data_IF_645991058822
#
_entry.id   IF_645991058822
#
_cell.length_a   1.000
_cell.length_b   1.000
_cell.length_c   1.000
_cell.angle_alpha   90.00
_cell.angle_beta   90.00
_cell.angle_gamma   90.00
#
_symmetry.space_group_name_H-M   'P 1'
#
loop_
_entity.id
_entity.type
_entity.pdbx_description
1 polymer ?
#
# COMPACT_ATOMS: atom_id res chain seq x y z
N UNK A 1 -2.63 -22.88 -3.11
CA UNK A 1 -2.44 -23.32 -4.02
C UNK A 1 -2.52 -21.47 -5.27
N UNK A 2 -3.71 -20.51 -4.84
CA UNK A 2 -3.48 -18.78 -4.87
C UNK A 2 -2.49 -18.32 -5.27
N UNK A 3 -1.69 -18.23 -4.28
CA UNK A 3 -0.49 -17.88 -3.59
C UNK A 3 0.74 -17.99 -4.37
N UNK A 4 0.65 -19.51 -4.96
CA UNK A 4 1.57 -20.25 -5.96
C UNK A 4 1.46 -19.78 -7.28
N UNK A 5 0.13 -19.59 -7.59
CA UNK A 5 -0.49 -19.85 -9.08
C UNK A 5 0.15 -18.03 -9.53
N UNK A 6 -0.35 -17.55 -8.31
CA UNK A 6 0.35 -15.92 -8.99
C UNK A 6 1.65 -15.43 -8.54
N UNK A 7 2.44 -16.51 -7.93
CA UNK A 7 3.77 -15.80 -8.13
C UNK A 7 4.66 -16.30 -9.06
N UNK A 8 3.92 -17.35 -9.38
CA UNK A 8 4.53 -18.38 -11.01
C UNK A 8 4.11 -17.09 -12.25
N UNK A 9 2.89 -16.75 -12.23
CA UNK A 9 2.96 -16.13 -13.16
C UNK A 9 3.95 -15.05 -13.60
N UNK A 10 3.92 -14.12 -12.32
CA UNK A 10 4.60 -12.93 -11.83
C UNK A 10 6.45 -13.42 -12.25
N UNK A 11 6.94 -14.73 -11.67
CA UNK A 11 8.05 -15.49 -12.47
C UNK A 11 8.14 -15.65 -13.94
N UNK A 12 6.73 -16.55 -14.58
CA UNK A 12 7.44 -16.08 -15.89
C UNK A 12 7.08 -15.05 -16.60
N UNK A 13 6.46 -13.94 -16.34
CA UNK A 13 6.46 -12.38 -16.64
C UNK A 13 7.76 -11.62 -16.64
N UNK A 14 8.51 -11.96 -15.91
CA UNK A 14 9.75 -11.51 -15.25
C UNK A 14 10.78 -12.06 -16.75
N UNK A 15 10.67 -13.28 -16.59
CA UNK A 15 11.20 -14.59 -17.35
C UNK A 15 11.29 -14.43 -18.81
N UNK A 16 10.36 -14.35 -19.39
CA UNK A 16 9.76 -14.73 -20.68
C UNK A 16 9.26 -13.34 -21.36
N UNK A 17 9.12 -11.96 -19.84
CA UNK A 17 8.49 -10.42 -20.90
C UNK A 17 6.64 -10.68 -21.30
N UNK A 18 6.07 -11.64 -21.07
CA UNK A 18 4.34 -12.08 -21.37
C UNK A 18 3.93 -12.49 -20.09
N UNK A 19 2.84 -11.98 -20.25
CA UNK A 19 1.49 -12.05 -19.33
C UNK A 19 0.83 -13.08 -20.04
N UNK A 20 0.59 -14.34 -19.03
CA UNK A 20 -0.03 -15.75 -19.79
C UNK A 20 -1.56 -15.84 -18.22
N UNK A 21 -1.83 -14.52 -17.73
CA UNK A 21 -2.94 -15.02 -16.91
C UNK A 21 -4.31 -15.54 -17.49
N UNK A 22 -4.41 -16.65 -16.98
CA UNK A 22 -5.44 -17.15 -16.82
C UNK A 22 -6.79 -16.87 -15.37
N UNK A 23 -8.12 -16.43 -15.58
CA UNK A 23 -8.57 -15.68 -14.97
C UNK A 23 -9.58 -17.08 -14.15
N UNK A 24 -8.89 -16.66 -12.86
CA UNK A 24 -9.44 -17.95 -11.66
C UNK A 24 -10.22 -17.23 -10.50
N UNK A 25 -9.35 -16.07 -9.92
CA UNK A 25 -9.82 -15.82 -8.91
C UNK A 25 -10.37 -14.43 -8.65
N UNK A 26 -11.17 -13.77 -9.99
CA UNK A 26 -11.71 -12.90 -9.87
C UNK A 26 -10.95 -11.87 -9.59
N UNK A 27 -11.16 -10.80 -8.86
CA UNK A 27 -10.59 -9.80 -8.34
C UNK A 27 -9.32 -9.56 -8.20
N UNK A 28 -8.37 -10.30 -8.14
CA UNK A 28 -7.27 -10.57 -7.90
C UNK A 28 -6.44 -11.01 -9.35
N UNK A 29 -7.00 -11.54 -10.11
CA UNK A 29 -6.75 -11.31 -11.03
C UNK A 29 -6.68 -10.60 -11.76
N UNK A 30 -7.32 -9.49 -11.93
CA UNK A 30 -7.72 -8.32 -12.13
C UNK A 30 -6.70 -7.31 -11.83
N UNK A 31 -6.23 -7.61 -10.81
CA UNK A 31 -4.96 -6.80 -9.92
C UNK A 31 -3.65 -6.61 -10.95
N UNK A 32 -3.42 -8.26 -10.87
CA UNK A 32 -2.27 -9.11 -11.63
C UNK A 32 -2.63 -8.62 -12.90
N UNK A 33 -3.33 -8.62 -13.28
CA UNK A 33 -3.91 -7.90 -15.18
C UNK A 33 -3.31 -6.85 -15.01
N UNK A 34 -3.54 -5.83 -14.08
CA UNK A 34 -2.82 -4.40 -14.26
C UNK A 34 -1.06 -4.18 -14.28
N UNK A 35 -0.67 -4.76 -12.95
CA UNK A 35 0.64 -4.87 -13.07
C UNK A 35 1.54 -5.90 -13.80
N UNK A 36 1.12 -6.45 -14.26
CA UNK A 36 1.56 -7.10 -15.42
C UNK A 36 1.86 -6.97 -16.83
N UNK A 37 0.49 -5.82 -17.26
CA UNK A 37 0.37 -5.36 -18.42
C UNK A 37 1.16 -3.40 -18.07
N UNK A 38 1.07 -3.22 -16.76
CA UNK A 38 1.71 -2.27 -16.22
C UNK A 38 3.40 -2.14 -16.33
N UNK A 39 3.95 -3.37 -16.51
CA UNK A 39 5.45 -4.06 -16.13
C UNK A 39 5.83 -4.38 -17.75
N UNK A 40 5.08 -4.46 -18.43
CA UNK A 40 5.39 -5.05 -20.30
C UNK A 40 4.74 -3.12 -20.86
N UNK A 41 4.73 -2.25 -20.22
CA UNK A 41 4.30 -0.59 -20.57
C UNK A 41 3.27 -0.91 -21.87
N UNK A 42 2.11 -1.96 -21.74
CA UNK A 42 1.00 -2.37 -22.58
C UNK A 42 0.16 -1.32 -22.22
N UNK A 43 -0.62 -1.12 -23.55
CA UNK A 43 -1.65 0.89 -23.84
C UNK A 43 -2.64 -0.25 -23.30
N UNK A 44 -3.13 -1.17 -22.70
CA UNK A 44 -3.98 -1.81 -21.74
C UNK A 44 -3.76 -1.59 -20.28
N UNK A 45 -2.74 -0.65 -19.80
CA UNK A 45 -2.21 -0.60 -18.46
C UNK A 45 -3.42 0.54 -17.84
N UNK A 46 -3.88 1.68 -18.42
CA UNK A 46 -4.40 2.74 -18.14
C UNK A 46 -5.82 1.67 -17.94
N UNK A 47 -6.44 1.42 -18.57
CA UNK A 47 -7.77 0.20 -18.64
C UNK A 47 -8.06 -0.23 -17.31
N UNK A 48 -6.88 -1.00 -16.87
CA UNK A 48 -7.01 -2.16 -15.75
C UNK A 48 -7.08 -1.56 -14.70
N UNK A 49 -6.10 -0.57 -14.42
CA UNK A 49 -6.18 0.57 -13.12
C UNK A 49 -7.34 0.97 -13.09
N UNK A 50 -7.82 2.19 -14.12
CA UNK A 50 -9.16 2.57 -13.77
C UNK A 50 -10.21 1.63 -13.38
N UNK A 51 -10.38 0.26 -14.22
CA UNK A 51 -11.19 -0.63 -13.69
C UNK A 51 -11.76 -1.00 -12.39
N UNK A 52 -10.33 -0.95 -11.79
CA UNK A 52 -9.95 -1.26 -10.50
C UNK A 52 -10.71 0.37 -9.37
N UNK A 53 -10.10 1.42 -9.84
CA UNK A 53 -9.91 2.31 -9.34
C UNK A 53 -11.67 2.85 -8.63
N UNK A 54 -12.43 2.52 -10.31
CA UNK A 54 -13.83 2.93 -10.45
C UNK A 54 -14.97 1.85 -9.88
N UNK A 55 -14.35 0.66 -9.24
CA UNK A 55 -15.31 -0.20 -8.83
C UNK A 55 -16.00 0.02 -7.45
N UNK A 56 -17.28 0.27 -8.03
CA UNK A 56 -17.67 1.17 -7.13
C UNK A 56 -17.95 -0.29 -5.63
N UNK A 57 -17.91 -1.42 -5.64
CA UNK A 57 -18.19 -2.19 -4.15
C UNK A 57 -16.56 -2.52 -4.17
N UNK A 58 -16.13 -1.94 -3.55
CA UNK A 58 -14.66 -1.84 -3.45
C UNK A 58 -13.66 -1.21 -3.24
N UNK A 59 -12.93 -0.53 -2.00
CA UNK A 59 -12.00 0.28 -1.83
C UNK A 59 -10.74 0.29 -2.51
N UNK A 60 -10.50 0.41 -3.76
CA UNK A 60 -9.29 -0.15 -4.33
C UNK A 60 -8.80 1.28 -4.80
N UNK A 61 -8.71 2.52 -3.62
CA UNK A 61 -8.38 3.96 -4.07
C UNK A 61 -6.63 3.83 -4.04
N UNK A 62 -6.19 2.80 -3.31
CA UNK A 62 -4.61 2.58 -3.25
C UNK A 62 -3.99 2.52 -4.49
N UNK A 63 -4.79 1.64 -5.92
CA UNK A 63 -4.50 1.51 -6.86
C UNK A 63 -4.10 3.22 -8.13
N UNK A 64 -4.93 4.13 -7.36
CA UNK A 64 -4.45 5.59 -7.82
C UNK A 64 -3.48 5.38 -7.64
N UNK A 65 -2.59 5.23 -6.83
CA UNK A 65 -1.28 5.64 -6.63
C UNK A 65 -0.54 4.87 -7.50
N UNK A 66 -0.65 3.56 -7.94
CA UNK A 66 0.42 2.89 -8.64
C UNK A 66 -0.43 3.13 -10.39
N UNK A 67 -1.25 3.92 -10.58
CA UNK A 67 -1.91 4.31 -11.92
C UNK A 67 -1.46 5.71 -11.73
N UNK A 68 -1.46 6.97 -11.43
CA UNK A 68 -0.45 7.58 -11.07
C UNK A 68 1.22 7.96 -11.23
N UNK A 69 1.73 6.98 -10.83
CA UNK A 69 3.06 7.00 -10.81
C UNK A 69 3.33 6.15 -12.26
N UNK A 70 2.59 5.46 -12.74
CA UNK A 70 2.56 4.86 -14.29
C UNK A 70 2.79 5.80 -14.95
N UNK A 71 1.74 7.18 -15.01
CA UNK A 71 1.82 8.29 -15.91
C UNK A 71 2.45 9.33 -15.62
N UNK A 72 3.28 9.20 -14.50
CA UNK A 72 4.71 9.98 -14.15
C UNK A 72 5.80 9.77 -14.84
N UNK A 73 5.87 8.24 -15.03
CA UNK A 73 6.88 7.41 -15.66
C UNK A 73 6.63 7.40 -17.24
N UNK A 74 5.88 7.61 -17.35
CA UNK A 74 5.30 7.81 -19.14
C UNK A 74 5.43 9.65 -19.28
N UNK A 75 5.40 10.32 -18.68
CA UNK A 75 5.51 11.91 -18.71
C UNK A 75 4.29 12.24 -19.25
N UNK A 76 3.17 12.04 -18.56
CA UNK A 76 1.63 12.59 -18.93
C UNK A 76 1.19 13.17 -17.28
N UNK A 77 1.86 14.55 -17.24
CA UNK A 77 1.52 15.02 -16.45
C UNK A 77 0.31 15.72 -16.37
N UNK A 78 -0.06 15.72 -17.82
CA UNK A 78 -1.80 16.24 -17.74
C UNK A 78 -2.45 15.48 -17.22
N UNK A 79 -2.94 14.30 -17.43
CA UNK A 79 -3.42 13.58 -16.79
C UNK A 79 -3.32 13.19 -15.36
N UNK A 80 -1.85 13.11 -14.87
CA UNK A 80 -1.80 13.02 -13.49
C UNK A 80 -2.62 14.59 -12.57
N UNK A 81 -2.17 15.76 -12.61
CA UNK A 81 -2.71 16.92 -12.78
C UNK A 81 -4.61 17.00 -12.78
N UNK A 82 -5.20 16.17 -13.65
CA UNK A 82 -6.43 16.56 -14.17
C UNK A 82 -7.16 15.32 -12.93
N UNK A 83 -6.54 14.07 -12.67
CA UNK A 83 -6.32 13.11 -11.95
C UNK A 83 -7.27 13.62 -10.48
N UNK A 84 -5.18 14.09 -10.03
CA UNK A 84 -5.77 14.64 -8.77
C UNK A 84 -6.67 15.48 -8.11
N UNK A 85 -6.87 16.56 -9.06
CA UNK A 85 -7.89 17.48 -8.59
C UNK A 85 -9.25 16.83 -8.32
N UNK A 86 -9.60 15.72 -8.42
CA UNK A 86 -10.85 14.89 -7.85
C UNK A 86 -10.73 14.50 -6.57
N UNK A 87 -8.87 14.16 -6.59
CA UNK A 87 -9.01 13.98 -5.05
C UNK A 87 -9.55 14.55 -3.98
N UNK A 88 -10.28 14.53 -3.04
CA UNK A 88 -10.81 14.84 -1.76
C UNK A 88 -9.76 14.30 -0.77
N UNK A 89 -8.67 15.16 -0.38
CA UNK A 89 -7.24 14.82 0.66
C UNK A 89 -8.45 14.10 2.33
N UNK A 90 -9.38 14.90 2.37
CA UNK A 90 -10.21 14.87 3.98
C UNK A 90 -11.06 13.18 3.79
N UNK A 91 -11.01 13.11 2.36
CA UNK A 91 -12.35 11.52 2.19
C UNK A 91 -11.26 10.21 2.14
N UNK A 92 -9.67 10.85 1.63
CA UNK A 92 -9.17 9.99 0.78
C UNK A 92 -8.05 8.72 1.87
N UNK A 93 -7.80 7.91 1.66
CA UNK A 93 -6.87 7.34 2.67
C UNK A 93 -5.27 7.62 2.69
N UNK A 94 -4.90 7.53 3.52
CA UNK A 94 -3.60 8.14 3.87
C UNK A 94 -2.75 8.51 2.76
N UNK A 95 -2.42 7.24 1.97
CA UNK A 95 -1.67 7.16 0.81
C UNK A 95 -1.76 8.36 -0.19
N UNK A 96 -3.27 8.21 -0.55
CA UNK A 96 -3.96 8.86 -1.89
C UNK A 96 -3.75 10.62 -1.00
N UNK A 97 -4.24 10.82 0.37
CA UNK A 97 -4.11 12.89 0.30
C UNK A 97 -2.51 12.52 0.52
N UNK A 98 -1.49 11.67 0.53
CA UNK A 98 -0.19 12.27 0.36
C UNK A 98 0.46 12.60 -0.77
N UNK A 99 -0.02 11.05 -1.64
CA UNK A 99 -0.16 11.75 -3.22
C UNK A 99 -0.72 12.62 -3.79
N UNK A 100 -1.50 13.60 -3.80
CA UNK A 100 -2.62 14.83 -3.91
C UNK A 100 -1.45 15.90 -3.50
N UNK A 101 -1.42 15.85 -1.91
CA UNK A 101 0.15 16.46 -1.84
C UNK A 101 1.10 16.90 -2.52
N UNK A 102 2.29 15.75 -2.97
CA UNK A 102 2.93 15.49 -3.98
C UNK A 102 2.93 16.77 -5.23
N UNK A 103 1.77 15.92 -5.96
CA UNK A 103 1.51 16.21 -6.80
C UNK A 103 0.85 17.80 -6.77
N UNK A 104 0.16 18.45 -6.11
CA UNK A 104 0.15 20.13 -5.80
C UNK A 104 1.39 21.01 -5.52
N UNK A 105 2.49 19.93 -5.11
CA UNK A 105 3.60 20.58 -4.67
C UNK A 105 4.60 20.27 -6.18
N UNK A 106 4.17 19.69 -7.26
CA UNK A 106 4.56 19.39 -8.55
C UNK A 106 5.92 18.60 -8.02
N UNK A 107 6.04 17.46 -7.01
CA UNK A 107 6.92 16.68 -6.97
C UNK A 107 6.45 15.48 -7.74
N UNK A 108 6.51 15.54 -8.19
CA UNK A 108 6.19 13.97 -8.91
C UNK A 108 6.81 12.78 -8.77
N UNK A 109 8.13 13.22 -9.44
CA UNK A 109 9.21 12.26 -8.93
C UNK A 109 9.35 11.33 -7.58
N UNK A 110 8.35 11.83 -6.43
CA UNK A 110 8.34 11.12 -5.62
C UNK A 110 7.08 9.84 -5.86
N UNK A 111 6.30 10.00 -6.16
CA UNK A 111 5.73 8.82 -7.05
C UNK A 111 6.43 7.33 -7.50
N UNK A 112 7.29 8.15 -8.54
CA UNK A 112 8.37 7.26 -9.11
C UNK A 112 9.49 6.50 -8.25
N UNK A 113 10.01 7.33 -6.89
CA UNK A 113 10.90 7.40 -6.42
C UNK A 113 10.09 5.87 -5.37
N UNK A 114 8.73 5.44 -5.14
CA UNK A 114 8.29 5.30 -4.20
C UNK A 114 8.35 3.56 -4.54
N UNK A 115 7.99 3.47 -6.06
CA UNK A 115 7.40 2.42 -7.24
C UNK A 115 7.18 2.74 -8.23
N UNK A 116 8.07 1.80 -9.05
CA UNK A 116 7.59 1.77 -10.41
C UNK A 116 7.43 0.49 -10.72
N UNK A 117 6.33 0.48 -11.78
CA UNK A 117 6.36 -0.80 -12.35
C UNK A 117 7.16 -1.47 -13.52
N UNK A 118 8.63 -1.13 -13.60
CA UNK A 118 9.57 -1.65 -14.17
C UNK A 118 10.52 -2.45 -13.49
N UNK A 119 10.00 -1.95 -11.95
CA UNK A 119 10.68 -2.78 -11.23
C UNK A 119 10.49 -3.93 -10.44
N UNK A 120 10.90 -4.98 -10.67
CA UNK A 120 10.09 -6.50 -10.44
C UNK A 120 10.11 -6.46 -8.86
N UNK A 121 11.19 -6.23 -8.28
CA UNK A 121 10.77 -6.28 -6.73
C UNK A 121 9.65 -5.32 -6.14
N UNK A 122 9.86 -4.15 -6.76
CA UNK A 122 8.75 -3.14 -6.56
C UNK A 122 7.00 -3.92 -6.80
N UNK A 123 7.02 -4.13 -7.68
CA UNK A 123 5.57 -5.45 -8.27
C UNK A 123 5.53 -6.35 -7.40
N UNK A 124 6.58 -7.33 -6.85
CA UNK A 124 6.63 -8.41 -6.11
C UNK A 124 5.97 -8.09 -4.28
N UNK A 125 6.80 -6.58 -3.82
CA UNK A 125 6.34 -6.12 -2.77
C UNK A 125 4.74 -5.85 -2.68
N UNK A 126 4.04 -5.03 -3.38
CA UNK A 126 2.79 -5.26 -3.85
C UNK A 126 2.51 -6.21 -3.60
N UNK A 127 2.65 -7.81 -4.20
CA UNK A 127 1.92 -8.43 -4.28
C UNK A 127 2.08 -9.40 -3.09
N UNK A 128 3.18 -9.10 -2.23
CA UNK A 128 2.66 -9.55 -0.91
C UNK A 128 2.20 -9.03 0.35
N UNK A 129 1.74 -7.33 0.11
CA UNK A 129 0.98 -6.98 0.72
C UNK A 129 -0.10 -7.47 0.47
N UNK A 130 -0.84 -7.52 -1.08
CA UNK A 130 -2.09 -8.19 -1.16
C UNK A 130 -2.70 -9.68 0.02
N UNK A 131 -1.21 -10.17 -0.43
CA UNK A 131 -1.63 -11.58 0.78
C UNK A 131 -1.59 -10.92 2.51
N UNK A 132 -0.60 -10.22 2.83
CA UNK A 132 -0.54 -9.84 4.33
C UNK A 132 -2.26 -9.45 4.65
N UNK A 133 -2.08 -8.23 3.50
CA UNK A 133 -3.87 -7.47 3.77
C UNK A 133 -4.80 -8.49 4.10
N UNK A 134 -5.14 -9.69 3.12
CA UNK A 134 -5.89 -10.16 3.12
C UNK A 134 -5.59 -11.50 4.76
N UNK A 135 -4.41 -11.72 4.92
CA UNK A 135 -4.59 -12.57 6.04
C UNK A 135 -4.68 -11.04 7.62
N UNK A 136 -4.65 -10.14 7.68
CA UNK A 136 -4.83 -8.80 8.39
C UNK A 136 -6.47 -9.09 8.74
N UNK A 137 -7.26 -8.76 7.66
CA UNK A 137 -8.29 -8.92 7.58
C UNK A 137 -9.26 -9.89 8.04
N UNK A 138 -8.47 -11.31 8.20
CA UNK A 138 -8.81 -12.55 9.00
C UNK A 138 -8.64 -12.47 10.58
N UNK A 139 -7.66 -11.82 10.76
CA UNK A 139 -7.24 -11.42 12.31
C UNK A 139 -5.88 -12.25 12.59
N UNK A 140 -5.55 -12.61 11.34
CA UNK A 140 -4.42 -13.38 11.26
C UNK A 140 -2.96 -13.16 11.17
N UNK A 141 -2.70 -11.90 12.14
CA UNK A 141 -1.91 -10.93 12.19
C UNK A 141 -0.35 -11.58 12.14
N UNK A 142 0.03 -12.79 12.38
CA UNK A 142 1.37 -13.18 12.44
C UNK A 142 1.94 -13.48 11.22
N UNK A 143 0.63 -14.33 10.09
CA UNK A 143 0.76 -14.15 9.12
C UNK A 143 1.25 -13.38 7.93
N UNK A 144 -0.10 -12.40 8.56
CA UNK A 144 -0.02 -10.68 8.00
C UNK A 144 1.61 -10.30 8.04
N UNK A 145 2.16 -10.28 8.84
CA UNK A 145 3.50 -9.23 9.17
C UNK A 145 4.25 -10.33 8.79
N UNK A 146 4.76 -11.87 8.53
CA UNK A 146 5.61 -12.14 7.31
C UNK A 146 5.38 -12.12 6.43
N UNK A 147 4.38 -11.86 5.77
CA UNK A 147 4.05 -11.05 4.29
C UNK A 147 4.51 -9.08 4.28
N UNK A 148 4.38 -8.75 5.13
CA UNK A 148 4.49 -7.41 5.00
C UNK A 148 5.99 -7.40 5.55
N UNK A 149 6.69 -7.98 6.27
CA UNK A 149 8.23 -7.67 5.92
C UNK A 149 9.05 -8.12 4.86
N UNK A 150 8.34 -9.07 4.29
CA UNK A 150 8.81 -9.52 2.73
C UNK A 150 8.66 -8.59 1.70
N UNK A 151 7.34 -8.23 1.94
CA UNK A 151 7.11 -6.48 1.12
C UNK A 151 7.90 -5.48 1.22
N UNK A 152 8.41 -5.03 2.57
CA UNK A 152 8.86 -3.90 2.87
C UNK A 152 10.45 -4.45 2.55
N UNK A 153 10.90 -5.66 2.66
CA UNK A 153 12.26 -5.64 2.16
C UNK A 153 12.66 -6.04 0.68
N UNK A 154 11.52 -6.15 -0.27
CA UNK A 154 11.55 -6.01 -1.55
C UNK A 154 11.78 -4.51 -2.06
N UNK A 155 10.79 -3.56 -1.20
CA UNK A 155 10.61 -2.17 -1.69
C UNK A 155 10.58 -1.50 -0.27
N UNK A 156 11.98 -1.07 0.32
CA UNK A 156 11.98 -0.72 1.71
C UNK A 156 11.65 1.40 1.45
N UNK A 157 11.46 1.28 0.01
CA UNK A 157 11.06 2.74 -0.23
C UNK A 157 9.24 2.99 -0.01
N UNK A 158 9.05 2.10 -0.17
CA UNK A 158 7.49 1.70 0.11
C UNK A 158 6.76 1.96 1.67
N UNK A 159 7.34 2.70 2.18
CA UNK A 159 6.98 2.86 3.52
C UNK A 159 5.65 2.72 4.04
N UNK A 160 5.00 3.07 3.23
CA UNK A 160 3.32 3.06 3.18
C UNK A 160 2.49 2.10 3.96
N UNK A 161 3.61 0.63 3.80
CA UNK A 161 2.99 -1.24 4.25
C UNK A 161 2.96 -0.83 5.63
N UNK A 162 4.46 0.19 6.33
CA UNK A 162 4.84 -0.19 7.59
C UNK A 162 2.91 0.31 8.50
N UNK A 163 2.22 0.88 7.89
CA UNK A 163 0.81 1.12 8.66
C UNK A 163 0.42 0.02 8.79
N UNK A 164 0.18 -0.76 7.96
CA UNK A 164 -0.43 -2.13 8.42
C UNK A 164 0.27 -2.66 9.37
N UNK A 165 1.63 -3.19 9.36
CA UNK A 165 1.99 -3.89 10.45
C UNK A 165 2.22 -3.07 11.40
N UNK A 166 2.02 -1.99 11.88
CA UNK A 166 1.86 -1.07 13.09
C UNK A 166 0.46 -1.56 13.41
N UNK A 167 -0.16 -1.41 12.35
CA UNK A 167 -2.10 -1.58 12.79
C UNK A 167 -2.13 -2.97 13.17
N UNK A 168 -1.52 -3.95 12.82
CA UNK A 168 -1.55 -5.41 12.92
C UNK A 168 -1.04 -6.07 14.35
N UNK A 169 0.14 -5.15 15.07
CA UNK A 169 0.81 -5.22 16.25
C UNK A 169 -0.61 -4.08 17.35
N UNK A 170 -0.86 -3.26 17.16
CA UNK A 170 -1.79 -2.77 17.56
C UNK A 170 -3.27 -3.80 17.81
N UNK A 171 -3.66 -3.84 16.78
CA UNK A 171 -4.73 -5.17 17.39
C UNK A 171 -4.78 -6.24 17.95
N UNK A 172 -3.54 -6.79 17.82
CA UNK A 172 -2.86 -7.61 19.03
C UNK A 172 -2.50 -7.07 20.52
N UNK A 173 -2.46 -6.06 20.67
CA UNK A 173 -1.98 -5.62 21.86
C UNK A 173 -1.12 -5.43 21.71
N UNK A 174 0.11 -5.17 20.58
CA UNK A 174 1.60 -5.31 21.09
C UNK A 174 1.58 -3.83 20.40
N UNK A 175 1.55 -2.77 21.69
CA UNK A 175 1.43 -1.40 21.36
C UNK A 175 3.09 -0.87 21.14
N UNK A 176 3.75 -1.65 21.82
CA UNK A 176 5.25 -1.25 22.02
C UNK A 176 5.80 -1.75 20.68
N UNK A 177 5.65 -2.17 19.58
CA UNK A 177 5.98 -3.05 18.26
C UNK A 177 5.43 -1.93 17.87
N UNK A 178 3.79 -1.71 17.56
CA UNK A 178 3.12 -0.79 17.16
C UNK A 178 3.89 0.77 17.11
N UNK A 179 4.45 1.34 18.19
CA UNK A 179 5.32 2.40 18.25
C UNK A 179 6.48 2.55 17.59
N UNK A 180 7.51 1.39 17.74
CA UNK A 180 8.73 1.05 17.25
C UNK A 180 8.65 0.78 15.64
N UNK A 181 7.15 0.58 15.19
CA UNK A 181 7.30 0.50 14.16
C UNK A 181 6.70 1.95 13.47
N UNK A 182 5.73 2.78 13.78
CA UNK A 182 5.65 4.09 13.11
C UNK A 182 6.59 4.79 13.49
N UNK A 183 7.76 4.76 14.47
CA UNK A 183 9.12 5.62 14.72
C UNK A 183 9.86 5.42 13.43
N UNK A 184 9.78 4.74 12.57
CA UNK A 184 9.86 4.43 10.95
C UNK A 184 9.44 5.46 10.19
N UNK A 185 8.68 5.74 10.17
CA UNK A 185 8.00 6.75 9.17
C UNK A 185 8.68 7.76 9.31
N UNK A 186 9.11 8.20 7.92
CA UNK A 186 9.81 9.49 7.51
C UNK A 186 9.05 10.71 8.08
N UNK A 187 9.96 11.63 8.76
CA UNK A 187 9.47 13.02 9.51
C UNK A 187 9.19 13.73 8.11
N UNK A 188 9.72 13.70 6.75
CA UNK A 188 9.79 14.89 5.88
C UNK A 188 8.57 14.69 5.22
N UNK A 189 7.63 13.76 4.87
CA UNK A 189 6.18 13.87 4.54
C UNK A 189 5.36 14.18 5.49
N UNK A 190 4.57 15.18 5.26
CA UNK A 190 4.13 15.76 6.23
C UNK A 190 2.69 15.33 6.84
N UNK A 191 1.67 14.82 5.82
CA UNK A 191 0.57 14.06 6.22
C UNK A 191 0.76 12.37 6.85
N UNK A 192 2.09 11.69 6.59
CA UNK A 192 2.46 10.76 7.28
C UNK A 192 3.29 11.50 8.43
N UNK A 193 3.57 12.25 8.84
CA UNK A 193 4.43 12.74 9.81
C UNK A 193 3.20 12.78 10.98
N UNK A 194 2.05 13.89 10.56
CA UNK A 194 1.00 13.86 11.16
C UNK A 194 -0.28 12.69 11.50
N UNK A 195 0.25 11.67 10.66
CA UNK A 195 -0.88 10.49 11.34
C UNK A 195 0.23 9.75 12.11
N UNK A 196 1.42 9.40 12.43
CA UNK A 196 2.47 8.60 13.13
C UNK A 196 2.29 9.26 14.44
N UNK A 197 1.96 11.18 14.29
CA UNK A 197 2.04 11.62 15.17
C UNK A 197 0.51 11.06 16.58
N UNK A 198 -0.22 11.51 15.96
CA UNK A 198 -1.46 11.29 16.30
C UNK A 198 -1.86 9.94 16.73
N UNK A 199 -1.43 8.83 15.69
CA UNK A 199 -1.46 7.33 15.99
C UNK A 199 -0.85 6.86 17.56
N UNK A 200 0.33 7.14 17.68
CA UNK A 200 1.39 7.30 18.93
C UNK A 200 1.13 8.08 20.26
N UNK A 201 0.34 9.18 19.89
CA UNK A 201 -0.65 9.74 21.12
C UNK A 201 -1.75 9.28 21.69
N UNK A 202 -2.58 8.03 20.44
CA UNK A 202 -3.56 7.40 20.88
C UNK A 202 -3.46 6.45 21.54
N UNK A 203 -1.85 5.47 21.06
CA UNK A 203 -1.66 4.53 21.49
C UNK A 203 -1.01 5.01 23.46
N UNK A 204 0.05 5.68 23.12
CA UNK A 204 0.11 6.21 24.83
C UNK A 204 -0.92 6.52 25.65
N UNK A 205 -1.84 7.07 25.20
CA UNK A 205 -3.17 7.70 25.80
C UNK A 205 -4.01 5.89 26.30
N UNK A 206 -4.06 5.14 25.31
CA UNK A 206 -4.32 3.88 25.56
C UNK A 206 -3.79 3.26 26.70
N UNK A 207 -2.23 3.40 26.76
CA UNK A 207 -1.65 2.85 28.00
C UNK A 207 -1.27 3.67 29.06
N UNK A 208 -1.66 4.35 29.34
CA UNK A 208 -1.99 5.40 30.78
C UNK A 208 -3.26 4.34 31.22
N UNK A 209 -4.70 5.00 30.27
CA UNK A 209 -5.67 4.29 30.96
C UNK A 209 -5.78 2.76 31.54
N UNK A 210 -5.21 2.48 30.79
CA UNK A 210 -5.19 0.85 31.10
C UNK A 210 -3.96 0.63 32.27
N UNK A 211 -3.03 1.21 32.69
CA UNK A 211 -2.50 1.88 34.21
C UNK A 211 -3.13 2.28 35.03
N UNK A 212 -3.88 3.05 34.62
CA UNK A 212 -4.32 4.11 35.85
C UNK A 212 -5.85 2.71 36.49
N UNK A 213 -6.25 1.89 35.11
CA UNK A 213 -7.56 0.90 35.85
C UNK A 213 -6.90 -0.18 36.72
N UNK A 214 -5.56 -0.46 36.56
CA UNK A 214 -5.23 -1.88 36.66
C UNK A 214 -5.23 -1.56 37.96
N UNK A 215 -4.42 0.19 38.60
CA UNK A 215 -4.16 0.76 40.10
C UNK A 215 -5.46 0.82 41.23
N UNK A 216 -6.24 1.25 40.00
CA UNK A 216 -7.78 1.27 40.95
C UNK A 216 -8.61 0.09 41.51
N UNK A 217 -8.15 -1.14 40.96
CA UNK A 217 -8.20 -2.58 41.11
C UNK A 217 -7.54 -3.46 42.80
N UNK A 218 -6.24 -2.25 42.40
CA UNK A 218 -5.21 -2.89 43.65
C UNK A 218 -5.24 -2.44 44.83
N UNK A 219 -6.36 -1.17 45.18
CA UNK A 219 -6.55 -0.12 46.25
C UNK A 219 -7.71 -0.63 46.66
#
# INVERSE_FOLDING_TARGET
>A
FIIYSSLKSYIDLFIYKKSDIVEQFGKLDLINMAFQNCYLNSKKTESYFLNLINDPQSDYSRYTFFYLSNEVSNNDLATVDNFADTIDPLRSSLLISQVKKWIDEKKYTKLTQHFSCQNENDILAEFFFLISNFYSSQSRFDYSNIYLNISNYLNPKFYFNLSLIAENYQSNNNYDLAKKTFEKFDDKDEIFFWYKTKTIARIIACLLYTADAADEHFG
#
